data_IF_515107737521
#
_entry.id   IF_515107737521
#
_cell.length_a   1.000
_cell.length_b   1.000
_cell.length_c   1.000
_cell.angle_alpha   90.00
_cell.angle_beta   90.00
_cell.angle_gamma   90.00
#
_symmetry.space_group_name_H-M   'P 1'
#
loop_
_entity.id
_entity.type
_entity.pdbx_description
1 polymer ?
#
# COMPACT_ATOMS: atom_id res chain seq x y z
N UNK A 1 -0.89 9.60 -36.52
CA UNK A 1 -1.59 8.20 -36.99
C UNK A 1 -3.14 7.96 -35.20
N UNK A 2 -3.46 7.18 -34.85
CA UNK A 2 -4.15 6.62 -34.08
C UNK A 2 -2.89 6.19 -32.81
N UNK A 3 -2.01 5.15 -33.37
CA UNK A 3 -1.38 4.49 -32.30
C UNK A 3 -0.27 5.32 -31.81
N UNK A 4 0.01 6.57 -32.67
CA UNK A 4 1.19 8.23 -32.17
C UNK A 4 0.18 8.91 -31.19
N UNK A 5 -1.36 9.14 -31.24
CA UNK A 5 -1.89 9.74 -30.54
C UNK A 5 -1.82 8.79 -29.24
N UNK A 6 -1.93 7.50 -29.41
CA UNK A 6 -2.45 7.07 -28.36
C UNK A 6 -0.53 6.85 -27.12
N UNK A 7 -0.06 6.96 -28.10
CA UNK A 7 1.49 6.66 -27.76
C UNK A 7 1.80 8.43 -26.53
N UNK A 8 1.34 9.33 -27.39
CA UNK A 8 1.46 10.70 -26.38
C UNK A 8 0.59 10.53 -25.46
N UNK A 9 -0.81 9.90 -25.49
CA UNK A 9 -1.77 9.70 -24.13
C UNK A 9 -1.12 9.21 -23.28
N UNK A 10 -0.14 7.77 -23.51
CA UNK A 10 0.44 7.15 -22.49
C UNK A 10 1.46 8.10 -21.60
N UNK A 11 1.92 8.84 -22.17
CA UNK A 11 3.29 9.33 -21.88
C UNK A 11 3.25 10.29 -21.22
N UNK A 12 1.57 10.78 -21.38
CA UNK A 12 1.03 12.25 -20.66
C UNK A 12 0.74 11.38 -19.24
N UNK A 13 0.25 10.07 -19.09
CA UNK A 13 -0.24 9.43 -17.73
C UNK A 13 0.64 8.85 -16.97
N UNK A 14 2.17 9.03 -17.48
CA UNK A 14 3.59 8.62 -16.63
C UNK A 14 3.37 7.62 -16.13
N UNK A 15 3.10 6.35 -17.31
CA UNK A 15 3.31 5.37 -16.99
C UNK A 15 4.68 4.58 -17.24
N UNK A 16 5.74 5.55 -17.79
CA UNK A 16 6.70 5.47 -18.09
C UNK A 16 6.88 4.92 -19.55
N UNK A 17 8.22 5.08 -19.79
CA UNK A 17 8.70 5.42 -21.00
C UNK A 17 8.81 3.54 -21.54
N UNK A 18 9.25 2.76 -20.66
CA UNK A 18 9.55 1.36 -20.69
C UNK A 18 7.84 0.90 -20.88
N UNK A 19 7.01 0.85 -20.40
CA UNK A 19 5.77 0.53 -20.39
C UNK A 19 5.25 1.21 -21.78
N UNK A 20 5.16 2.40 -21.50
CA UNK A 20 4.58 2.93 -23.39
C UNK A 20 5.05 2.61 -24.32
N UNK A 21 6.47 2.11 -24.72
CA UNK A 21 7.27 1.50 -25.61
C UNK A 21 6.92 -0.28 -25.75
N UNK A 22 6.74 -0.56 -24.78
CA UNK A 22 6.23 -2.05 -24.40
C UNK A 22 5.27 -2.41 -24.82
N UNK A 23 3.98 -1.18 -24.80
CA UNK A 23 2.19 -1.72 -24.91
C UNK A 23 2.41 -1.45 -26.45
N UNK A 24 3.20 0.23 -27.12
CA UNK A 24 3.02 0.75 -28.19
C UNK A 24 3.52 -0.60 -29.70
N UNK A 25 4.92 -1.34 -29.26
CA UNK A 25 5.22 -2.81 -29.66
C UNK A 25 4.01 -3.46 -29.87
N UNK A 26 3.47 -4.11 -28.80
CA UNK A 26 2.67 -5.29 -28.73
C UNK A 26 1.70 -4.81 -29.93
N UNK A 27 0.77 -3.07 -29.40
CA UNK A 27 -0.43 -2.94 -30.10
C UNK A 27 0.17 -2.71 -31.81
N UNK A 28 1.08 -2.13 -32.44
CA UNK A 28 1.55 -2.44 -33.70
C UNK A 28 1.78 -3.40 -34.08
N UNK A 29 2.38 -4.62 -33.54
CA UNK A 29 2.17 -6.09 -33.78
C UNK A 29 0.90 -6.77 -34.29
N UNK A 30 -0.10 -6.39 -33.57
CA UNK A 30 -1.73 -6.72 -33.53
C UNK A 30 -1.96 -5.92 -34.84
N UNK A 31 -2.03 -4.89 -34.79
CA UNK A 31 -2.54 -3.86 -36.36
C UNK A 31 -2.16 -4.25 -37.39
N UNK A 32 -0.35 -5.13 -37.53
CA UNK A 32 -0.11 -5.57 -38.66
C UNK A 32 -0.38 -6.60 -38.50
N UNK A 33 -1.11 -7.60 -37.73
CA UNK A 33 -1.89 -8.99 -38.35
C UNK A 33 -3.12 -8.70 -38.58
N UNK A 34 -3.71 -7.21 -38.17
CA UNK A 34 -5.22 -7.55 -38.51
C UNK A 34 -6.45 -7.58 -37.46
N UNK A 35 -5.58 -8.01 -36.38
CA UNK A 35 -5.85 -7.88 -35.35
C UNK A 35 -7.01 -6.89 -34.87
N UNK A 36 -6.71 -5.27 -34.82
CA UNK A 36 -7.27 -4.63 -34.50
C UNK A 36 -7.80 -3.84 -36.05
N UNK A 37 -9.66 -3.94 -35.59
CA UNK A 37 -10.13 -3.49 -36.83
C UNK A 37 -10.73 -2.08 -36.95
N UNK A 38 -10.31 -1.22 -36.20
CA UNK A 38 -11.47 -0.06 -35.57
C UNK A 38 -10.51 0.50 -33.71
N UNK A 39 -11.25 1.93 -33.93
CA UNK A 39 -10.85 2.52 -32.42
C UNK A 39 -11.07 1.69 -31.49
N UNK A 40 -12.02 1.19 -31.39
CA UNK A 40 -12.56 0.57 -30.00
C UNK A 40 -11.88 -0.67 -30.02
N UNK A 41 -12.25 -1.37 -30.91
CA UNK A 41 -11.23 -2.47 -30.75
C UNK A 41 -9.29 -2.45 -30.32
N UNK A 42 -8.97 -0.98 -30.77
CA UNK A 42 -7.54 -0.62 -30.23
C UNK A 42 -7.10 -0.11 -28.74
N UNK A 43 -8.22 0.89 -28.42
CA UNK A 43 -8.44 1.20 -27.20
C UNK A 43 -8.75 0.21 -26.19
N UNK A 44 -9.48 -0.99 -26.34
CA UNK A 44 -9.86 -2.33 -25.80
C UNK A 44 -8.53 -3.20 -25.71
N UNK A 45 -7.80 -3.56 -26.70
CA UNK A 45 -6.61 -4.18 -26.55
C UNK A 45 -5.22 -3.15 -25.80
N UNK A 46 -5.12 -2.19 -25.44
CA UNK A 46 -4.54 -1.55 -24.81
C UNK A 46 -5.16 -1.24 -23.74
N UNK A 47 -6.48 -1.23 -22.92
CA UNK A 47 -6.89 -1.60 -21.72
C UNK A 47 -6.33 -2.96 -21.09
N UNK A 48 -6.68 -4.03 -21.68
CA UNK A 48 -6.23 -5.04 -21.85
C UNK A 48 -4.74 -5.36 -21.54
N UNK A 49 -3.87 -4.93 -22.36
CA UNK A 49 -2.45 -4.79 -21.82
C UNK A 49 -1.95 -3.73 -20.58
N UNK A 50 -2.46 -2.70 -20.32
CA UNK A 50 -2.00 -2.72 -18.98
C UNK A 50 -2.62 -3.04 -17.88
N UNK A 51 -4.04 -4.13 -17.95
CA UNK A 51 -4.37 -4.62 -17.16
C UNK A 51 -3.32 -5.51 -16.49
N UNK A 52 -2.84 -5.94 -18.05
CA UNK A 52 -1.91 -7.82 -17.47
C UNK A 52 -0.90 -7.37 -17.15
N UNK A 53 -0.40 -5.70 -17.31
CA UNK A 53 1.32 -5.30 -16.66
C UNK A 53 1.03 -5.17 -15.11
N UNK A 54 -0.46 -4.94 -14.70
CA UNK A 54 -0.81 -4.90 -12.67
C UNK A 54 -0.70 -6.08 -12.12
N UNK A 55 -1.58 -7.31 -12.80
CA UNK A 55 -2.05 -8.42 -12.62
C UNK A 55 -1.28 -8.68 -11.45
N UNK A 56 0.03 -8.71 -11.88
CA UNK A 56 1.05 -9.34 -10.80
C UNK A 56 1.46 -8.87 -9.72
N UNK A 57 0.66 -7.58 -9.20
CA UNK A 57 0.77 -7.27 -7.83
C UNK A 57 -0.69 -6.94 -7.58
N UNK A 58 -1.33 -7.80 -8.25
CA UNK A 58 -2.94 -7.54 -7.68
C UNK A 58 -3.35 -8.12 -6.65
N UNK A 59 -3.17 -8.48 -5.23
CA UNK A 59 -3.49 -9.64 -4.38
C UNK A 59 -4.26 -8.72 -3.59
N UNK A 60 -5.16 -9.26 -3.36
CA UNK A 60 -6.29 -8.18 -2.41
C UNK A 60 -5.68 -9.03 -0.95
N UNK A 61 -5.54 -8.17 0.08
CA UNK A 61 -5.51 -8.19 1.44
C UNK A 61 -6.74 -8.83 1.98
N UNK A 62 -6.95 -9.93 2.23
CA UNK A 62 -7.83 -10.99 2.92
C UNK A 62 -7.88 -10.87 4.48
N UNK A 63 -8.58 -10.40 5.51
CA UNK A 63 -8.89 -10.72 6.74
C UNK A 63 -9.84 -11.47 7.43
N UNK A 64 -10.02 -12.37 7.81
CA UNK A 64 -10.95 -13.45 8.40
C UNK A 64 -11.00 -12.90 9.88
N UNK A 65 -12.33 -13.24 10.27
CA UNK A 65 -12.96 -13.20 12.16
C UNK A 65 -11.73 -14.00 12.51
N UNK A 66 -11.41 -13.98 13.42
CA UNK A 66 -9.83 -15.08 14.22
C UNK A 66 -11.00 -16.14 14.68
N UNK A 67 -10.28 -17.25 15.03
CA UNK A 67 -10.86 -18.41 15.17
C UNK A 67 -10.59 -18.48 16.92
N UNK A 68 -11.84 -19.15 17.09
CA UNK A 68 -11.95 -18.33 19.11
C UNK A 68 -11.09 -19.12 20.03
N UNK A 69 -9.77 -20.06 19.20
CA UNK A 69 -8.32 -20.45 20.05
C UNK A 69 -7.08 -19.89 19.57
N UNK A 70 -7.37 -19.20 18.10
CA UNK A 70 -6.01 -18.18 17.39
C UNK A 70 -5.40 -17.38 17.86
N UNK A 71 -4.46 -16.77 17.54
CA UNK A 71 -4.33 -15.05 17.82
C UNK A 71 -4.44 -14.11 16.70
N UNK A 72 -4.81 -12.99 17.33
CA UNK A 72 -5.09 -11.81 16.58
C UNK A 72 -3.59 -11.97 15.53
N UNK A 73 -4.55 -11.22 14.43
CA UNK A 73 -3.40 -11.05 13.54
C UNK A 73 -2.16 -9.80 13.84
N UNK A 74 -1.06 -9.49 12.96
CA UNK A 74 -0.52 -8.47 13.65
C UNK A 74 0.24 -7.45 12.42
N UNK A 75 -0.45 -6.68 11.45
CA UNK A 75 0.39 -6.13 10.86
C UNK A 75 0.94 -4.64 11.58
N UNK A 76 1.78 -4.24 11.07
CA UNK A 76 2.77 -3.64 11.12
C UNK A 76 2.72 -2.47 9.81
N UNK A 77 3.01 -1.38 9.93
CA UNK A 77 2.80 0.11 8.63
C UNK A 77 3.80 0.41 8.61
N UNK A 78 4.82 0.44 7.91
CA UNK A 78 5.97 1.55 7.41
C UNK A 78 6.29 2.25 6.48
N UNK A 79 7.18 3.11 6.55
CA UNK A 79 6.97 4.04 5.43
C UNK A 79 7.75 5.62 6.04
N UNK A 80 7.83 6.41 5.22
CA UNK A 80 8.89 7.62 5.57
C UNK A 80 7.35 8.79 6.30
N UNK A 81 7.34 9.57 6.50
CA UNK A 81 6.81 10.54 7.55
C UNK A 81 6.20 11.27 6.41
N UNK A 82 4.98 11.57 6.54
CA UNK A 82 4.28 12.47 5.26
C UNK A 82 3.47 11.31 3.97
N UNK A 83 3.86 10.19 3.92
CA UNK A 83 3.05 9.42 2.94
C UNK A 83 1.71 9.55 3.38
N UNK A 84 1.31 9.87 4.85
CA UNK A 84 -0.29 9.34 4.96
C UNK A 84 -0.42 7.80 5.86
N UNK A 85 0.96 7.41 6.22
CA UNK A 85 0.67 6.11 7.02
C UNK A 85 -0.16 5.90 8.16
N UNK A 86 -0.38 6.71 9.11
CA UNK A 86 -1.46 6.93 10.32
C UNK A 86 -2.83 7.28 9.69
N UNK A 87 -2.58 8.17 8.70
CA UNK A 87 -4.51 8.18 8.08
C UNK A 87 -4.73 6.93 7.30
N UNK A 88 -4.05 6.18 6.40
CA UNK A 88 -3.80 5.00 6.38
C UNK A 88 -4.39 3.72 6.98
N UNK A 89 -3.80 3.75 8.31
CA UNK A 89 -4.31 2.79 9.26
C UNK A 89 -5.76 3.15 9.96
N UNK A 90 -5.91 4.70 10.06
CA UNK A 90 -7.41 5.05 10.69
C UNK A 90 -8.56 4.41 9.42
N UNK A 91 -8.07 4.67 8.48
CA UNK A 91 -8.99 4.04 7.26
C UNK A 91 -9.23 2.85 6.85
N UNK A 92 -8.27 1.88 7.51
CA UNK A 92 -7.70 0.37 7.55
C UNK A 92 -8.98 0.10 8.41
N UNK A 93 -8.54 0.31 9.79
CA UNK A 93 -9.00 -0.06 11.06
C UNK A 93 -10.73 0.36 10.89
N UNK A 94 -11.21 1.47 10.53
CA UNK A 94 -12.61 1.76 10.17
C UNK A 94 -13.31 0.56 9.06
N UNK A 95 -12.48 0.37 7.98
CA UNK A 95 -12.93 -0.53 7.25
C UNK A 95 -13.05 -1.77 7.63
N UNK A 96 -12.30 -2.27 8.56
CA UNK A 96 -12.36 -3.63 9.27
C UNK A 96 -13.56 -3.69 10.32
N UNK A 97 -13.25 -3.00 11.34
CA UNK A 97 -14.82 -2.43 11.85
C UNK A 97 -15.95 -2.80 11.33
N UNK A 98 -15.75 -2.31 10.19
CA UNK A 98 -17.17 -2.35 9.25
C UNK A 98 -17.64 -3.47 8.72
N UNK A 99 -16.90 -4.46 8.55
CA UNK A 99 -16.76 -6.01 8.18
C UNK A 99 -16.89 -6.56 8.98
N UNK A 100 -17.17 -6.00 10.31
CA UNK A 100 -17.57 -7.22 11.52
C UNK A 100 -16.22 -7.17 12.58
N UNK A 101 -15.35 -7.24 11.84
CA UNK A 101 -13.77 -7.23 13.17
C UNK A 101 -13.58 -7.02 14.11
N UNK A 102 -12.90 -7.04 15.32
CA UNK A 102 -12.78 -6.73 16.30
C UNK A 102 -11.40 -6.13 16.09
N UNK A 103 -10.55 -4.73 16.02
CA UNK A 103 -9.57 -4.08 15.93
C UNK A 103 -9.06 -3.61 16.86
N UNK A 104 -8.27 -3.69 16.94
CA UNK A 104 -6.65 -2.46 18.11
C UNK A 104 -5.72 -1.53 17.14
N UNK A 105 -5.60 -0.48 17.95
CA UNK A 105 -4.09 0.43 16.95
C UNK A 105 -3.45 0.43 18.17
N UNK A 106 -2.08 0.44 17.93
CA UNK A 106 -0.75 0.72 18.29
C UNK A 106 -0.16 1.88 18.31
N UNK A 107 0.20 2.98 18.98
CA UNK A 107 0.86 4.42 18.53
C UNK A 107 2.46 4.09 18.63
N UNK A 108 3.31 3.31 17.70
CA UNK A 108 4.39 2.66 17.75
C UNK A 108 5.36 3.93 17.17
N UNK A 109 4.59 5.10 16.61
CA UNK A 109 5.67 6.44 16.39
C UNK A 109 5.43 7.47 17.30
N UNK A 110 6.51 6.80 18.19
CA UNK A 110 6.55 7.45 19.84
C UNK A 110 7.01 8.87 19.63
N UNK A 111 8.02 9.18 18.97
CA UNK A 111 8.48 10.50 18.49
C UNK A 111 7.78 12.19 17.98
N UNK A 112 6.76 11.28 17.82
CA UNK A 112 5.61 12.45 16.67
C UNK A 112 4.81 12.56 17.82
N UNK A 113 4.20 13.51 18.31
CA UNK A 113 3.18 13.69 19.08
C UNK A 113 2.42 13.58 18.23
N UNK A 114 2.15 14.60 17.23
CA UNK A 114 0.94 14.54 16.31
C UNK A 114 0.37 13.12 15.99
N UNK A 115 1.32 12.24 15.05
CA UNK A 115 0.88 10.98 14.79
C UNK A 115 -0.01 10.10 16.46
N UNK A 116 0.66 10.05 17.31
CA UNK A 116 -0.07 9.69 18.04
C UNK A 116 -1.20 10.09 19.01
N UNK A 117 -1.23 11.42 18.75
CA UNK A 117 -2.79 12.14 19.01
C UNK A 117 -3.58 11.97 17.95
N UNK A 118 -3.17 11.50 16.63
CA UNK A 118 -4.41 11.31 15.35
C UNK A 118 -4.50 9.71 15.49
N UNK A 119 -3.42 9.16 15.98
CA UNK A 119 -3.80 7.70 15.74
C UNK A 119 -5.14 7.55 16.98
N UNK A 120 -5.18 8.59 18.12
CA UNK A 120 -6.11 8.57 19.20
C UNK A 120 -7.14 9.15 18.81
N UNK A 121 -7.13 9.75 18.14
CA UNK A 121 -8.67 10.81 17.52
C UNK A 121 -9.52 9.44 16.75
N UNK A 122 -8.54 9.07 15.94
CA UNK A 122 -9.09 7.68 15.39
C UNK A 122 -10.14 6.75 16.04
N UNK A 123 -9.11 6.53 16.71
CA UNK A 123 -9.80 5.69 18.34
C UNK A 123 -10.87 5.56 18.87
N UNK A 124 -10.85 6.85 19.24
CA UNK A 124 -12.04 7.35 19.95
C UNK A 124 -13.46 8.01 18.98
N UNK A 125 -13.07 7.83 18.18
CA UNK A 125 -14.12 8.26 16.52
C UNK A 125 -14.74 7.33 16.30
N UNK A 126 -13.96 6.14 16.19
CA UNK A 126 -14.11 4.97 15.60
C UNK A 126 -14.56 3.92 16.81
N UNK A 127 -14.19 4.66 17.95
CA UNK A 127 -14.88 3.36 19.51
C UNK A 127 -13.80 1.80 18.66
N UNK A 128 -12.67 2.46 18.69
CA UNK A 128 -11.42 0.84 18.61
C UNK A 128 -10.32 1.86 19.65
N UNK A 129 -9.83 0.33 20.56
CA UNK A 129 -8.82 0.36 21.51
C UNK A 129 -7.55 1.46 20.56
N UNK A 130 -6.29 2.04 21.56
CA UNK A 130 -5.39 2.52 21.12
C UNK A 130 -4.59 2.01 22.02
N UNK A 131 -3.29 1.29 22.00
CA UNK A 131 -2.02 1.53 22.74
C UNK A 131 -1.32 2.17 22.97
N UNK A 132 -0.84 3.13 23.50
CA UNK A 132 0.21 4.34 23.73
C UNK A 132 0.92 4.69 24.80
N UNK A 133 2.18 4.98 24.70
CA UNK A 133 3.20 5.40 25.87
C UNK A 133 3.27 6.53 25.86
N UNK A 134 4.30 6.92 27.13
CA UNK A 134 5.03 8.69 26.92
C UNK A 134 5.72 8.68 25.62
N UNK A 135 5.60 9.78 25.05
CA UNK A 135 6.44 10.54 24.45
C UNK A 135 7.81 9.78 24.01
N UNK A 136 8.46 9.55 23.15
CA UNK A 136 10.13 9.21 23.39
C UNK A 136 9.72 8.03 23.41
N UNK A 137 9.35 6.69 24.09
CA UNK A 137 9.09 5.78 24.55
C UNK A 137 9.85 4.88 23.34
N UNK A 138 10.44 3.63 23.38
CA UNK A 138 10.49 2.26 22.92
C UNK A 138 9.42 1.98 22.09
N UNK A 139 9.41 2.00 20.49
CA UNK A 139 8.83 1.79 19.65
C UNK A 139 8.42 -0.01 20.30
N UNK A 140 9.45 -1.00 20.14
CA UNK A 140 9.62 -1.92 20.38
C UNK A 140 8.55 -2.47 21.43
N UNK A 141 9.10 -1.52 22.79
CA UNK A 141 7.75 -1.82 23.98
C UNK A 141 6.43 -1.19 23.86
N UNK A 142 6.23 -0.34 23.13
CA UNK A 142 4.84 -0.01 22.27
C UNK A 142 4.10 -1.26 22.16
N UNK A 143 5.21 -2.09 20.88
CA UNK A 143 4.64 -2.80 19.76
C UNK A 143 4.20 -4.48 20.91
N UNK A 144 5.56 -4.57 21.81
CA UNK A 144 4.83 -5.38 23.00
C UNK A 144 3.81 -5.51 23.29
N UNK A 145 3.24 -4.42 24.15
CA UNK A 145 2.38 -4.13 25.29
C UNK A 145 1.00 -4.34 24.45
N UNK A 146 1.00 -3.65 22.83
CA UNK A 146 -0.31 -3.99 22.09
C UNK A 146 -0.79 -5.26 22.08
N UNK A 147 0.33 -6.52 21.27
CA UNK A 147 0.16 -7.37 20.91
C UNK A 147 -0.03 -8.50 22.31
N UNK A 148 0.27 -8.14 23.58
CA UNK A 148 0.08 -8.60 24.95
C UNK A 148 -1.33 -8.33 25.25
N UNK A 149 -1.89 -6.77 24.81
CA UNK A 149 -3.57 -6.33 25.03
C UNK A 149 -4.10 -6.95 24.32
N UNK A 150 -3.99 -6.76 22.87
CA UNK A 150 -4.84 -7.88 22.15
C UNK A 150 -4.89 -9.31 22.05
N UNK A 151 -4.12 -10.13 22.79
CA UNK A 151 -4.49 -11.36 22.46
C UNK A 151 -4.65 -11.32 24.20
N UNK A 152 -5.15 -10.43 25.12
CA UNK A 152 -5.69 -10.48 26.21
C UNK A 152 -6.79 -10.38 25.77
N UNK A 153 -7.37 -9.26 24.83
CA UNK A 153 -8.82 -8.71 24.74
C UNK A 153 -9.34 -9.61 23.54
N UNK A 154 -8.40 -10.51 22.95
CA UNK A 154 -9.07 -11.59 21.87
C UNK A 154 -9.29 -10.79 20.14
N UNK A 155 -8.86 -9.90 20.24
CA UNK A 155 -8.91 -8.94 19.03
C UNK A 155 -9.16 -9.26 17.85
N UNK A 156 -9.50 -9.40 16.43
CA UNK A 156 -9.27 -10.12 15.54
C UNK A 156 -7.83 -9.71 14.64
N UNK A 157 -7.64 -8.64 14.39
CA UNK A 157 -6.38 -7.86 14.14
C UNK A 157 -6.05 -6.45 15.05
N UNK A 158 -4.46 -6.32 15.03
CA UNK A 158 -3.73 -5.28 15.84
C UNK A 158 -2.78 -4.53 14.29
N UNK A 159 -3.26 -3.39 14.41
CA UNK A 159 -2.73 -2.65 13.37
C UNK A 159 -1.37 -2.03 14.29
N UNK A 160 -0.55 -1.50 13.73
CA UNK A 160 0.28 -0.68 14.35
C UNK A 160 1.42 -0.19 13.27
N UNK A 161 1.30 1.21 13.99
CA UNK A 161 2.03 2.55 13.36
C UNK A 161 3.65 2.37 14.08
N UNK A 162 4.37 2.50 12.96
CA UNK A 162 5.94 2.78 13.33
C UNK A 162 6.60 3.97 13.13
N UNK A 163 7.99 4.19 13.27
CA UNK A 163 8.32 5.70 12.97
C UNK A 163 9.20 5.68 11.36
N UNK A 164 8.99 6.51 11.00
CA UNK A 164 9.09 6.87 9.53
C UNK A 164 10.37 8.01 9.33
N UNK A 165 11.10 8.11 10.19
CA UNK A 165 12.00 9.43 10.48
C UNK A 165 13.38 8.58 9.57
N UNK A 166 13.14 8.87 7.67
CA UNK A 166 14.33 8.36 6.73
C UNK A 166 15.58 9.20 7.29
N UNK A 167 15.76 10.26 7.61
CA UNK A 167 16.59 10.92 8.24
C UNK A 167 17.66 10.59 8.93
N UNK A 168 16.94 9.85 9.86
CA UNK A 168 18.14 8.77 10.57
C UNK A 168 17.74 7.22 9.84
N UNK A 169 18.11 6.77 9.08
CA UNK A 169 18.10 5.54 8.25
C UNK A 169 18.55 4.51 9.24
N UNK A 170 19.21 4.85 9.11
CA UNK A 170 19.85 3.16 10.23
C UNK A 170 19.64 3.40 11.44
N UNK A 171 19.00 3.82 12.16
CA UNK A 171 18.16 4.06 13.46
C UNK A 171 17.10 3.42 13.35
N UNK A 172 15.89 3.94 12.01
CA UNK A 172 15.12 3.32 11.74
C UNK A 172 15.33 2.31 11.39
N UNK A 173 15.62 2.08 10.87
CA UNK A 173 15.93 0.39 10.47
C UNK A 173 16.62 -0.85 11.46
N UNK A 174 17.20 -0.57 12.10
CA UNK A 174 17.21 -0.89 13.09
C UNK A 174 16.15 -1.08 14.17
N UNK A 175 15.71 -0.19 14.42
CA UNK A 175 14.46 -0.17 15.25
C UNK A 175 12.92 -1.21 14.81
N UNK A 176 12.66 -1.08 13.64
CA UNK A 176 12.10 -2.10 12.76
C UNK A 176 12.31 -3.41 12.53
N UNK A 177 13.92 -3.31 12.97
CA UNK A 177 13.99 -4.92 12.95
C UNK A 177 14.16 -5.52 14.36
N UNK A 178 14.14 -4.66 15.74
CA UNK A 178 13.73 -4.83 16.95
C UNK A 178 12.49 -5.45 17.44
N UNK A 179 11.27 -4.43 16.57
CA UNK A 179 10.20 -4.51 16.76
C UNK A 179 9.62 -5.86 16.17
N UNK A 180 10.20 -6.00 15.22
CA UNK A 180 10.20 -7.59 14.81
C UNK A 180 10.33 -8.73 15.73
N UNK A 181 11.37 -8.87 15.99
CA UNK A 181 12.15 -9.33 17.09
C UNK A 181 11.35 -9.28 18.40
N UNK A 182 10.90 -8.47 18.67
CA UNK A 182 10.54 -8.34 19.77
C UNK A 182 8.89 -9.01 20.03
N UNK A 183 8.26 -8.89 19.34
CA UNK A 183 6.87 -9.37 19.24
C UNK A 183 6.47 -10.93 18.68
N UNK A 184 8.04 -11.38 18.53
CA UNK A 184 7.88 -12.78 18.12
C UNK A 184 7.87 -13.34 19.41
N UNK A 185 8.49 -12.81 20.34
CA UNK A 185 8.71 -13.77 21.54
C UNK A 185 7.04 -13.92 22.00
N UNK A 186 5.85 -13.18 21.42
CA UNK A 186 4.67 -13.64 21.98
C UNK A 186 3.58 -14.09 20.88
N UNK A 187 4.03 -14.43 19.70
CA UNK A 187 3.65 -15.02 18.18
C UNK A 187 4.57 -15.41 17.61
N UNK A 188 5.36 -16.43 17.17
CA UNK A 188 6.53 -16.67 16.26
C UNK A 188 5.93 -16.03 14.85
N UNK A 189 4.90 -16.06 14.53
CA UNK A 189 4.08 -15.93 13.17
C UNK A 189 4.02 -14.44 12.75
N UNK A 190 4.07 -13.56 13.87
CA UNK A 190 3.87 -12.02 13.98
C UNK A 190 4.91 -11.39 13.61
N UNK A 191 5.16 -10.57 12.83
CA UNK A 191 3.82 -9.72 12.02
C UNK A 191 3.58 -10.80 11.04
N UNK A 192 1.67 -10.74 10.73
CA UNK A 192 0.79 -11.56 9.78
C UNK A 192 1.50 -10.50 8.42
N UNK A 193 1.09 -9.40 8.89
CA UNK A 193 1.83 -8.49 7.80
C UNK A 193 2.58 -7.40 7.90
N UNK A 194 3.51 -6.88 7.31
CA UNK A 194 4.29 -5.89 6.77
C UNK A 194 3.78 -5.06 5.86
N UNK A 195 3.14 -3.77 5.78
CA UNK A 195 2.90 -2.93 4.48
C UNK A 195 3.95 -1.89 4.35
N UNK A 196 4.47 -1.81 3.71
CA UNK A 196 4.99 -0.35 3.56
C UNK A 196 3.81 0.72 2.58
N UNK A 197 4.00 1.89 3.33
CA UNK A 197 2.69 2.90 2.58
C UNK A 197 4.02 3.97 1.58
N UNK A 198 3.53 3.82 0.72
CA UNK A 198 4.24 4.81 -0.14
C UNK A 198 3.32 5.77 -1.02
N UNK A 199 3.45 7.38 -1.55
CA UNK A 199 3.36 8.55 -2.05
C UNK A 199 3.86 8.17 -3.53
N UNK A 200 2.41 8.22 -3.69
CA UNK A 200 2.29 8.03 -5.11
C UNK A 200 2.92 8.79 -6.27
N UNK A 201 3.47 10.41 -5.40
CA UNK A 201 3.91 11.57 -6.19
C UNK A 201 5.35 11.40 -6.21
N UNK A 202 6.20 10.69 -5.72
CA UNK A 202 7.34 10.65 -5.36
C UNK A 202 8.16 9.44 -6.84
N UNK A 203 7.14 9.00 -7.47
CA UNK A 203 7.40 8.59 -8.75
C UNK A 203 8.57 7.41 -8.18
N UNK A 204 9.81 7.55 -9.41
CA UNK A 204 11.10 6.58 -9.00
C UNK A 204 11.21 6.33 -7.92
N UNK A 205 11.74 7.11 -6.55
CA UNK A 205 12.07 7.21 -5.52
C UNK A 205 11.28 5.92 -4.85
N UNK A 206 10.00 5.61 -4.97
CA UNK A 206 8.91 4.28 -4.56
C UNK A 206 10.25 3.40 -4.48
N UNK A 207 10.85 3.05 -5.31
CA UNK A 207 10.88 1.34 -5.78
C UNK A 207 12.42 1.45 -4.80
N UNK A 208 13.08 2.53 -4.90
CA UNK A 208 14.37 2.95 -3.70
C UNK A 208 13.98 2.88 -2.06
N UNK A 209 12.41 2.92 -2.19
CA UNK A 209 11.83 2.82 -0.69
C UNK A 209 12.08 1.49 -0.16
N UNK A 210 11.06 1.23 -1.45
CA UNK A 210 10.57 -0.26 -1.34
C UNK A 210 11.57 -0.95 -0.72
N UNK A 211 12.99 -1.25 -1.77
CA UNK A 211 14.38 -2.19 -1.69
C UNK A 211 14.54 -1.80 0.09
N UNK A 212 15.07 -0.32 0.33
CA UNK A 212 15.59 -0.22 1.72
C UNK A 212 14.86 -0.69 2.62
N UNK A 213 12.94 -0.83 2.78
CA UNK A 213 12.44 -1.40 3.67
C UNK A 213 12.86 -3.16 3.72
N UNK A 214 12.91 -3.26 2.63
CA UNK A 214 12.20 -4.44 2.48
C UNK A 214 14.11 -5.36 2.92
N UNK A 215 14.90 -5.20 3.10
CA UNK A 215 16.16 -5.27 3.62
C UNK A 215 15.83 -5.44 4.78
N UNK A 216 15.36 -4.30 5.61
CA UNK A 216 15.13 -4.55 7.05
C UNK A 216 14.53 -5.29 7.48
N UNK A 217 12.51 -5.35 6.93
CA UNK A 217 12.13 -5.79 7.10
C UNK A 217 11.35 -6.28 6.27
N UNK A 218 11.09 -7.54 6.05
CA UNK A 218 10.22 -8.76 4.49
C UNK A 218 8.84 -7.72 4.70
N UNK A 219 8.41 -7.17 3.35
CA UNK A 219 7.38 -6.12 3.10
C UNK A 219 6.97 -7.56 2.69
N UNK A 220 5.48 -7.64 3.10
CA UNK A 220 4.35 -8.61 2.44
C UNK A 220 3.01 -8.03 1.81
N UNK A 221 3.21 -6.36 2.01
CA UNK A 221 1.77 -5.76 0.99
C UNK A 221 2.63 -4.05 1.04
N UNK A 222 2.07 -3.43 -0.44
CA UNK A 222 2.04 -1.91 -0.22
C UNK A 222 0.98 -1.03 -0.38
N UNK A 223 0.58 -0.08 0.16
CA UNK A 223 0.16 1.25 0.17
C UNK A 223 -0.02 2.11 -0.61
N UNK A 224 -0.11 2.33 -2.33
CA UNK A 224 0.12 3.68 -2.10
C UNK A 224 -1.03 4.53 -2.56
N UNK A 225 -0.35 6.12 -1.94
CA UNK A 225 -1.32 6.92 -1.64
C UNK A 225 -1.32 8.27 -2.55
N UNK A 226 -1.78 9.35 -2.37
CA UNK A 226 -2.21 10.48 -3.43
C UNK A 226 -1.72 10.20 -4.64
N UNK A 227 -2.66 9.24 -5.14
CA UNK A 227 -2.94 9.04 -6.57
C UNK A 227 -4.27 9.90 -7.26
N UNK A 228 -4.94 10.53 -6.50
CA UNK A 228 -5.93 11.50 -6.95
C UNK A 228 -5.31 12.77 -7.93
N UNK A 229 -4.04 12.88 -7.52
CA UNK A 229 -3.50 13.58 -8.84
C UNK A 229 -3.25 13.14 -10.37
N UNK A 230 -3.54 13.81 -10.91
CA UNK A 230 -2.95 13.97 -12.43
C UNK A 230 -1.78 13.23 -12.76
N UNK A 231 -1.80 12.22 -14.07
CA UNK A 231 -0.10 11.64 -13.83
C UNK A 231 0.50 10.89 -12.76
N UNK A 232 -0.08 10.13 -12.29
CA UNK A 232 0.40 9.46 -11.29
C UNK A 232 0.25 7.80 -10.92
N UNK A 233 -0.24 7.39 -12.15
CA UNK A 233 0.10 5.81 -12.43
C UNK A 233 1.36 5.26 -12.60
N UNK A 234 2.27 5.98 -12.96
CA UNK A 234 3.97 5.24 -13.51
C UNK A 234 4.09 4.39 -12.60
N UNK A 235 3.78 5.09 -10.81
CA UNK A 235 4.50 4.21 -9.81
C UNK A 235 4.00 2.83 -9.94
N UNK A 236 2.79 2.45 -9.95
CA UNK A 236 2.19 1.01 -9.93
C UNK A 236 2.47 0.89 -11.30
N UNK A 237 3.20 0.69 -12.36
CA UNK A 237 3.89 0.36 -13.57
C UNK A 237 4.77 -0.33 -13.09
N UNK A 238 5.99 0.74 -12.27
CA UNK A 238 7.07 0.06 -12.12
C UNK A 238 7.42 -0.61 -11.11
N UNK A 239 6.38 -0.66 -10.19
CA UNK A 239 5.97 -1.62 -8.43
C UNK A 239 5.65 -2.99 -9.30
N UNK A 240 4.82 -2.93 -10.55
CA UNK A 240 4.68 -4.05 -10.85
C UNK A 240 5.50 -4.86 -11.83
N UNK A 241 6.40 -4.21 -12.28
CA UNK A 241 7.63 -4.53 -13.19
C UNK A 241 8.96 -4.86 -12.40
N UNK A 242 9.03 -4.53 -10.98
CA UNK A 242 9.58 -5.11 -10.33
C UNK A 242 9.97 -6.13 -9.86
N UNK A 243 10.74 -7.54 -9.38
CA UNK A 243 10.97 -8.14 -8.37
C UNK A 243 12.08 -7.78 -7.09
N UNK A 244 11.40 -7.93 -6.37
CA UNK A 244 12.21 -7.68 -4.91
C UNK A 244 12.36 -8.95 -4.04
N UNK A 245 13.68 -9.44 -4.09
CA UNK A 245 14.03 -11.14 -4.16
C UNK A 245 13.50 -11.53 -5.13
N UNK A 246 12.69 -13.05 -4.74
CA UNK A 246 12.27 -14.10 -5.60
C UNK A 246 11.10 -14.21 -5.78
N UNK A 247 10.62 -12.89 -5.14
CA UNK A 247 8.68 -12.49 -5.50
C UNK A 247 8.56 -10.96 -5.75
N UNK A 248 7.40 -10.76 -5.76
CA UNK A 248 6.84 -9.09 -6.54
C UNK A 248 5.93 -8.88 -5.11
N UNK A 249 5.78 -7.85 -4.54
CA UNK A 249 4.91 -7.11 -3.46
C UNK A 249 3.99 -6.45 -4.12
N UNK A 250 2.71 -7.36 -3.80
CA UNK A 250 1.83 -6.90 -3.81
C UNK A 250 1.00 -5.48 -3.38
N UNK A 251 0.27 -5.03 -4.29
CA UNK A 251 -0.40 -3.55 -4.01
C UNK A 251 -1.53 -3.77 -3.56
N UNK A 252 -1.82 -3.56 -1.87
CA UNK A 252 -3.09 -3.78 -1.05
C UNK A 252 -4.31 -3.31 -1.35
N UNK A 253 -3.99 -1.54 -1.52
CA UNK A 253 -4.43 -1.05 -1.36
C UNK A 253 -4.20 0.41 -2.20
N UNK A 254 -4.80 1.43 -2.70
CA UNK A 254 -4.62 2.96 -3.68
C UNK A 254 -5.25 4.01 -2.53
N UNK A 255 -4.64 4.89 -2.54
CA UNK A 255 -5.36 6.55 -2.08
C UNK A 255 -5.55 7.08 -2.77
N UNK A 256 -7.07 7.46 -3.48
CA UNK A 256 -7.56 8.25 -4.46
C UNK A 256 -8.25 9.63 -3.92
N UNK A 257 -7.80 10.10 -2.67
CA UNK A 257 -8.61 11.15 -1.70
C UNK A 257 -8.37 11.27 -0.47
N UNK A 258 -8.59 12.28 0.06
CA UNK A 258 -8.37 12.13 1.95
C UNK A 258 -9.84 11.73 2.40
N UNK A 259 -11.40 11.20 1.46
CA UNK A 259 -11.95 10.87 2.03
C UNK A 259 -11.28 9.14 2.74
N UNK A 260 -12.67 8.49 3.88
CA UNK A 260 -12.52 7.31 4.20
C UNK A 260 -12.68 6.16 3.15
N UNK A 261 -13.75 6.59 2.35
CA UNK A 261 -13.91 5.63 1.15
C UNK A 261 -12.81 5.61 -0.26
N UNK A 262 -12.08 6.40 -0.26
CA UNK A 262 -10.96 6.94 -0.81
C UNK A 262 -9.71 6.19 -0.75
N UNK A 263 -9.69 5.19 0.58
CA UNK A 263 -8.78 4.13 0.43
C UNK A 263 -9.34 3.15 -0.36
N UNK A 264 -8.95 2.67 -1.29
CA UNK A 264 -9.83 1.52 -2.19
C UNK A 264 -8.65 0.15 -2.18
N UNK A 265 -9.28 -1.44 -2.17
CA UNK A 265 -8.53 -2.32 -2.71
C UNK A 265 -8.08 -1.99 -4.27
N UNK A 266 -6.84 -2.62 -4.76
CA UNK A 266 -6.32 -2.24 -5.58
C UNK A 266 -6.59 -3.33 -6.30
N UNK A 267 -7.79 -2.72 -7.71
CA UNK A 267 -8.14 -3.71 -8.83
C UNK A 267 -7.64 -3.36 -9.80
N UNK A 268 -6.89 -4.03 -11.16
CA UNK A 268 -6.25 -3.61 -12.01
C UNK A 268 -7.34 -2.96 -13.05
N UNK A 269 -8.25 -3.66 -13.10
CA UNK A 269 -9.47 -3.10 -14.34
C UNK A 269 -9.97 -2.27 -13.62
N UNK A 270 -10.82 -1.99 -12.53
CA UNK A 270 -10.72 -0.42 -12.51
C UNK A 270 -10.27 1.08 -12.29
N UNK A 271 -8.60 0.25 -12.12
CA UNK A 271 -7.83 1.26 -11.86
C UNK A 271 -7.45 1.58 -13.58
N UNK A 272 -7.13 0.73 -14.46
CA UNK A 272 -6.84 1.08 -15.96
C UNK A 272 -8.15 2.01 -16.66
N UNK A 273 -9.15 1.61 -16.49
CA UNK A 273 -10.73 2.11 -16.78
C UNK A 273 -10.80 3.66 -16.63
N UNK A 274 -10.68 3.98 -15.31
CA UNK A 274 -10.46 5.23 -14.48
C UNK A 274 -9.42 6.13 -15.12
N UNK A 275 -8.07 5.05 -15.54
CA UNK A 275 -7.04 6.09 -15.81
C UNK A 275 -6.93 6.56 -17.46
N UNK A 276 -7.94 5.79 -18.27
CA UNK A 276 -8.00 5.67 -19.33
C UNK A 276 -9.45 6.65 -19.65
N UNK A 277 -10.17 6.73 -18.81
CA UNK A 277 -11.33 7.75 -19.10
C UNK A 277 -10.80 9.44 -18.81
N UNK A 278 -9.98 9.39 -17.74
CA UNK A 278 -9.28 10.93 -17.59
C UNK A 278 -8.77 11.48 -19.13
N UNK A 279 -8.30 10.29 -19.82
CA UNK A 279 -7.52 10.57 -21.13
C UNK A 279 -8.64 10.99 -22.62
N UNK A 280 -9.79 11.01 -22.09
CA UNK A 280 -10.72 11.03 -23.35
C UNK A 280 -10.66 12.41 -23.64
N UNK A 281 -10.79 13.09 -24.54
CA UNK A 281 -10.95 14.58 -24.95
C UNK A 281 -12.62 14.65 -24.66
N UNK A 282 -12.57 15.93 -24.20
CA UNK A 282 -14.58 16.08 -24.48
C UNK A 282 -15.01 16.13 -25.84
#
# INVERSE_FOLDING_TARGET
SALEDLEAALLMTDVGMETTQAIITELTERAGRRELANMAALYQALQELLVQRLEGVAQPLAVEPRAADALPKVFFFVGVNGVGKTTTIGKLARRFKNQGLSVMLAAGDTFRAAAVEQLQSWGQREDIPVIAQAQGSDSASVAFDAVQSAQAKGVDVLLVDTAGRLQAKSQLMDELAKIQRVVKRLDEQAPHEVILVLDGGVGQNALSQVKLFNQSIPLTGLVVTKLDGTAKAGVLFALASQSFGSQRIPVRFIGVGEGIEDLRTFEPEAFVSALLQAEEPA
#
